data_IF_126886857474
#
_entry.id   IF_126886857474
#
_cell.length_a   1.000
_cell.length_b   1.000
_cell.length_c   1.000
_cell.angle_alpha   90.00
_cell.angle_beta   90.00
_cell.angle_gamma   90.00
#
_symmetry.space_group_name_H-M   'P 1'
#
loop_
_entity.id
_entity.type
_entity.pdbx_description
1 polymer ?
#
# COMPACT_ATOMS: atom_id res chain seq x y z
N UNK A 1 1.25 -17.45 28.24
CA UNK A 1 2.48 -15.92 28.70
C UNK A 1 2.89 -15.50 26.81
N UNK A 2 1.77 -14.54 26.84
CA UNK A 2 2.19 -14.03 25.46
C UNK A 2 3.58 -13.07 25.56
N UNK A 3 4.31 -13.58 25.16
CA UNK A 3 5.99 -12.00 25.65
C UNK A 3 5.88 -11.39 24.61
N UNK A 4 6.93 -10.43 24.69
CA UNK A 4 6.49 -8.96 24.35
C UNK A 4 6.78 -9.03 23.02
N UNK A 5 7.77 -9.97 22.59
CA UNK A 5 7.53 -10.71 20.82
C UNK A 5 6.60 -10.83 20.31
N UNK A 6 5.21 -11.41 20.49
CA UNK A 6 4.18 -11.80 19.73
C UNK A 6 3.57 -9.97 19.97
N UNK A 7 3.67 -9.23 20.76
CA UNK A 7 2.97 -7.97 20.56
C UNK A 7 3.62 -7.05 19.23
N UNK A 8 4.46 -6.78 18.96
CA UNK A 8 4.92 -6.40 17.83
C UNK A 8 4.92 -6.99 16.40
N UNK A 9 4.49 -8.57 16.68
CA UNK A 9 4.35 -9.40 15.70
C UNK A 9 2.87 -8.81 14.99
N UNK A 10 2.12 -8.63 16.35
CA UNK A 10 0.87 -8.17 15.79
C UNK A 10 0.64 -6.48 15.05
N UNK A 11 1.46 -5.90 15.49
CA UNK A 11 1.39 -4.38 15.70
C UNK A 11 2.46 -4.77 13.53
N UNK A 12 2.89 -5.83 13.39
CA UNK A 12 3.10 -5.71 11.96
C UNK A 12 1.91 -6.63 10.95
N UNK A 13 1.44 -7.79 11.14
CA UNK A 13 0.87 -8.40 11.01
C UNK A 13 -0.67 -7.38 10.48
N UNK A 14 -1.10 -6.88 11.40
CA UNK A 14 -2.83 -6.29 11.46
C UNK A 14 -2.55 -4.90 10.52
N UNK A 15 -1.74 -4.23 10.50
CA UNK A 15 -1.10 -3.17 9.28
C UNK A 15 -1.00 -3.35 7.73
N UNK A 16 -0.30 -4.65 8.19
CA UNK A 16 0.29 -5.41 6.78
C UNK A 16 -1.03 -6.08 6.00
N UNK A 17 -1.75 -6.88 6.57
CA UNK A 17 -3.33 -7.25 6.44
C UNK A 17 -4.01 -6.17 6.17
N UNK A 18 -4.38 -4.91 6.59
CA UNK A 18 -5.26 -4.25 6.20
C UNK A 18 -4.97 -3.47 4.74
N UNK A 19 -3.45 -3.15 4.46
CA UNK A 19 -2.74 -2.59 3.55
C UNK A 19 -2.75 -3.71 2.36
N UNK A 20 -2.60 -4.98 2.44
CA UNK A 20 -3.18 -6.10 1.81
C UNK A 20 -5.16 -5.83 1.34
N UNK A 21 -5.93 -5.89 1.93
CA UNK A 21 -6.96 -6.00 1.97
C UNK A 21 -7.55 -4.09 0.84
N UNK A 22 -6.49 -3.06 1.07
CA UNK A 22 -6.63 -1.81 0.26
C UNK A 22 -5.93 -2.40 -1.05
N UNK A 23 -5.17 -3.09 -1.33
CA UNK A 23 -4.23 -3.81 -2.34
C UNK A 23 -5.53 -4.45 -3.04
N UNK A 24 -6.17 -5.48 -2.66
CA UNK A 24 -7.20 -6.37 -3.29
C UNK A 24 -8.32 -5.55 -3.58
N UNK A 25 -9.04 -4.18 -2.73
CA UNK A 25 -10.06 -3.97 -3.38
C UNK A 25 -9.65 -2.65 -4.81
N UNK A 26 -8.55 -2.20 -4.58
CA UNK A 26 -8.01 -1.60 -5.95
C UNK A 26 -7.68 -2.59 -7.05
N UNK A 27 -7.26 -3.99 -6.66
CA UNK A 27 -7.41 -5.07 -7.48
C UNK A 27 -8.52 -5.03 -8.72
N UNK A 28 -9.63 -4.83 -8.60
CA UNK A 28 -10.55 -4.97 -9.08
C UNK A 28 -11.08 -3.74 -10.89
N UNK A 29 -10.26 -2.65 -10.06
CA UNK A 29 -10.32 -1.62 -10.89
C UNK A 29 -9.12 -1.79 -11.57
N UNK A 30 -7.98 -2.22 -11.29
CA UNK A 30 -6.42 -2.15 -12.39
C UNK A 30 -6.16 -3.68 -13.23
N UNK A 31 -7.67 -5.20 -12.50
CA UNK A 31 -7.05 -6.41 -13.42
C UNK A 31 -7.86 -6.28 -14.75
N UNK A 32 -8.54 -5.35 -15.00
CA UNK A 32 -8.98 -4.93 -16.34
C UNK A 32 -7.90 -4.45 -17.40
N UNK A 33 -6.98 -3.51 -16.78
CA UNK A 33 -6.02 -3.19 -17.49
C UNK A 33 -4.36 -3.03 -17.65
N UNK A 34 -4.25 -4.48 -16.33
CA UNK A 34 -2.83 -4.63 -16.65
C UNK A 34 -2.98 -6.47 -17.19
N UNK A 35 -4.10 -7.31 -16.74
CA UNK A 35 -4.20 -8.67 -16.88
C UNK A 35 -5.38 -9.31 -17.81
N UNK A 36 -5.72 -8.36 -18.14
CA UNK A 36 -6.26 -8.92 -19.62
C UNK A 36 -5.83 -8.34 -20.89
N UNK A 37 -6.17 -9.20 -21.69
CA UNK A 37 -5.96 -9.22 -23.07
C UNK A 37 -7.66 -8.51 -23.94
N UNK A 38 -8.46 -8.30 -23.09
CA UNK A 38 -10.08 -7.76 -23.30
C UNK A 38 -10.14 -6.14 -23.85
N UNK A 39 -10.04 -6.05 -24.93
CA UNK A 39 -10.02 -4.44 -25.63
C UNK A 39 -10.65 -3.86 -24.15
N UNK A 40 -10.44 -2.44 -24.23
CA UNK A 40 -11.10 -1.46 -23.14
C UNK A 40 -11.79 -0.64 -23.55
N UNK A 41 -12.80 -1.10 -23.11
CA UNK A 41 -14.12 0.19 -23.92
C UNK A 41 -13.85 1.33 -22.99
N UNK A 42 -14.53 2.68 -23.51
CA UNK A 42 -14.57 3.81 -23.23
C UNK A 42 -15.13 3.54 -21.84
N UNK A 43 -16.46 3.07 -21.15
CA UNK A 43 -17.48 2.63 -19.90
C UNK A 43 -16.47 2.19 -19.22
N UNK A 44 -15.14 1.58 -19.28
CA UNK A 44 -14.49 0.96 -18.28
C UNK A 44 -12.84 1.57 -18.04
N UNK A 45 -12.75 2.56 -18.99
CA UNK A 45 -11.64 3.47 -18.69
C UNK A 45 -12.35 4.68 -17.78
N UNK A 46 -13.68 5.02 -18.16
CA UNK A 46 -14.11 6.28 -16.83
C UNK A 46 -14.35 5.81 -16.22
N UNK A 47 -14.76 4.38 -15.69
CA UNK A 47 -15.31 3.82 -14.34
C UNK A 47 -13.86 3.81 -13.65
N UNK A 48 -12.26 3.34 -14.03
CA UNK A 48 -11.16 3.50 -13.47
C UNK A 48 -11.04 4.56 -13.05
N UNK A 49 -11.25 6.16 -14.07
CA UNK A 49 -10.62 7.55 -13.97
C UNK A 49 -11.77 7.75 -12.94
N UNK A 50 -12.85 7.81 -12.61
CA UNK A 50 -13.83 7.67 -11.40
C UNK A 50 -13.50 7.41 -10.27
N UNK A 51 -13.06 6.48 -10.22
CA UNK A 51 -12.54 5.39 -8.95
C UNK A 51 -11.36 6.25 -8.27
N UNK A 52 -10.30 6.36 -8.94
CA UNK A 52 -8.90 7.18 -8.78
C UNK A 52 -9.23 8.60 -8.24
N UNK A 53 -10.09 9.38 -9.25
CA UNK A 53 -10.37 10.52 -8.71
C UNK A 53 -11.15 10.54 -7.78
N UNK A 54 -12.10 9.86 -7.11
CA UNK A 54 -13.09 9.49 -6.08
C UNK A 54 -11.74 9.68 -4.63
N UNK A 55 -10.97 8.40 -4.63
CA UNK A 55 -9.62 8.13 -3.91
C UNK A 55 -9.10 9.07 -4.01
N UNK A 56 -8.28 10.04 -4.50
CA UNK A 56 -7.59 11.42 -4.95
C UNK A 56 -8.49 12.38 -3.59
N UNK A 57 -9.76 13.01 -4.37
CA UNK A 57 -10.44 13.50 -3.28
C UNK A 57 -10.90 13.62 -2.08
N UNK A 58 -10.63 12.25 -1.64
CA UNK A 58 -11.21 11.66 -0.67
C UNK A 58 -10.98 12.77 0.96
N UNK A 59 -11.58 12.73 1.36
CA UNK A 59 -11.06 13.63 2.60
C UNK A 59 -9.55 13.12 3.43
N UNK A 60 -8.85 14.52 3.58
CA UNK A 60 -7.27 13.93 4.08
C UNK A 60 -7.34 13.58 5.42
N UNK A 61 -8.17 13.04 6.26
CA UNK A 61 -8.25 12.03 7.29
C UNK A 61 -7.95 10.82 6.52
N UNK A 62 -8.32 9.94 5.61
CA UNK A 62 -8.06 8.71 4.77
C UNK A 62 -6.79 8.29 4.66
N UNK A 63 -6.42 9.61 3.93
CA UNK A 63 -4.58 9.50 3.79
C UNK A 63 -4.04 10.11 4.90
N UNK A 64 -4.31 10.32 5.94
CA UNK A 64 -3.51 10.39 7.19
C UNK A 64 -3.49 9.48 7.86
N UNK A 65 -5.10 8.52 8.13
CA UNK A 65 -4.97 7.56 8.47
C UNK A 65 -4.50 6.04 8.35
N UNK A 66 -3.98 6.16 6.65
CA UNK A 66 -3.25 5.30 6.40
C UNK A 66 -1.54 5.36 6.43
N UNK A 67 -1.43 6.73 6.44
CA UNK A 67 -0.31 7.03 6.77
C UNK A 67 0.42 6.55 8.49
N UNK A 68 -0.69 7.16 9.20
CA UNK A 68 -0.68 6.63 10.68
C UNK A 68 -0.33 4.95 10.96
N UNK A 69 -1.14 3.84 9.89
CA UNK A 69 -1.06 2.70 10.29
C UNK A 69 0.52 2.02 9.03
N UNK A 70 0.72 2.80 8.21
CA UNK A 70 2.48 2.69 7.64
C UNK A 70 3.08 2.73 8.88
N UNK A 71 3.20 4.25 8.95
CA UNK A 71 4.01 4.47 10.79
C UNK A 71 3.92 3.38 11.92
N UNK A 72 2.88 2.78 12.14
CA UNK A 72 2.60 1.75 13.06
C UNK A 72 3.93 0.82 12.72
N UNK A 73 3.55 -0.24 11.44
CA UNK A 73 4.35 -0.72 11.04
C UNK A 73 5.76 -1.06 10.96
N UNK A 74 6.32 0.00 10.94
CA UNK A 74 7.53 0.47 10.59
C UNK A 74 8.27 0.48 11.94
N UNK A 75 7.56 1.25 12.74
CA UNK A 75 7.59 1.33 14.50
C UNK A 75 7.82 -0.22 14.59
N UNK A 76 6.98 -1.07 14.30
CA UNK A 76 7.05 -2.26 14.91
C UNK A 76 8.29 -3.48 14.48
N UNK A 77 8.56 -2.76 13.05
CA UNK A 77 9.35 -3.87 12.50
C UNK A 77 10.87 -3.15 12.59
N UNK A 78 11.25 -2.01 13.04
CA UNK A 78 12.45 -1.36 13.44
C UNK A 78 12.84 -1.92 15.09
N UNK A 79 11.90 -1.81 15.97
CA UNK A 79 12.08 -2.55 17.39
C UNK A 79 12.18 -4.00 17.17
N UNK A 80 11.50 -4.61 16.72
CA UNK A 80 11.99 -6.20 16.69
C UNK A 80 13.27 -6.51 15.93
N UNK A 81 13.34 -5.50 14.91
CA UNK A 81 15.09 -5.54 14.58
C UNK A 81 15.83 -5.28 15.41
N UNK A 82 16.15 -4.27 16.57
CA UNK A 82 16.70 -4.04 17.34
C UNK A 82 17.16 -5.33 18.65
N UNK A 83 16.71 -6.00 19.11
CA UNK A 83 16.64 -7.23 19.88
C UNK A 83 16.08 -8.55 18.86
N UNK A 84 16.86 -8.97 17.58
CA UNK A 84 16.41 -9.78 17.05
C UNK A 84 16.39 -11.33 17.69
N UNK A 85 15.66 -11.96 17.43
CA UNK A 85 15.80 -13.44 17.84
C UNK A 85 16.54 -14.44 16.74
N UNK A 86 17.71 -14.85 17.25
CA UNK A 86 18.47 -15.41 16.11
C UNK A 86 17.64 -16.28 14.75
N UNK A 87 16.75 -16.75 15.67
CA UNK A 87 15.68 -17.81 14.03
C UNK A 87 15.23 -16.88 13.46
N UNK A 88 14.38 -15.42 13.54
CA UNK A 88 13.79 -14.83 12.74
C UNK A 88 14.10 -13.67 12.35
N UNK A 89 15.72 -13.26 12.30
CA UNK A 89 16.11 -11.92 12.61
C UNK A 89 16.22 -12.02 10.68
N UNK A 90 16.69 -12.47 10.16
CA UNK A 90 16.26 -12.85 8.09
C UNK A 90 15.06 -12.46 7.71
N UNK A 91 14.30 -13.43 8.21
CA UNK A 91 12.82 -13.25 8.03
C UNK A 91 12.26 -11.51 8.09
N UNK A 92 12.67 -11.21 9.65
CA UNK A 92 11.92 -9.71 10.12
C UNK A 92 12.99 -8.99 8.74
N UNK A 93 14.26 -8.84 8.77
CA UNK A 93 14.96 -7.71 7.81
C UNK A 93 14.64 -7.73 6.49
N UNK A 94 13.72 -9.23 5.60
CA UNK A 94 13.54 -9.44 4.66
C UNK A 94 12.18 -8.87 4.00
N UNK A 95 10.95 -8.91 5.74
CA UNK A 95 9.97 -8.13 5.53
C UNK A 95 10.16 -6.61 5.69
N UNK A 96 11.10 -6.31 6.50
CA UNK A 96 11.16 -4.79 6.26
C UNK A 96 11.86 -4.34 5.13
N UNK A 97 12.28 -4.68 4.31
CA UNK A 97 13.15 -4.24 2.76
C UNK A 97 11.40 -4.42 2.14
N UNK A 98 11.13 -5.57 1.86
CA UNK A 98 9.72 -5.51 1.11
C UNK A 98 9.02 -4.38 1.64
N UNK A 99 8.42 -4.22 3.04
CA UNK A 99 7.64 -3.18 3.27
C UNK A 99 8.44 -1.38 2.77
N UNK A 100 9.71 -1.47 3.17
CA UNK A 100 10.21 -0.47 2.38
C UNK A 100 9.88 0.07 0.99
N UNK A 101 10.26 -1.13 -0.21
CA UNK A 101 9.62 -1.21 -1.10
C UNK A 101 8.15 -0.67 -1.68
N UNK A 102 7.53 -1.06 -0.84
CA UNK A 102 5.67 -0.84 -0.83
C UNK A 102 6.06 0.23 -0.74
N UNK A 103 6.41 1.08 1.08
CA UNK A 103 6.14 2.75 1.01
C UNK A 103 6.77 2.99 -0.32
N UNK A 104 7.96 3.04 -1.13
CA UNK A 104 8.92 3.98 -1.97
C UNK A 104 7.70 3.70 -3.21
N UNK A 105 6.99 2.92 -3.49
CA UNK A 105 6.19 2.35 -4.98
C UNK A 105 4.89 3.16 -4.67
N UNK A 106 4.59 3.20 -3.52
CA UNK A 106 3.40 4.92 -2.81
C UNK A 106 3.70 5.64 -3.37
N UNK A 107 4.36 6.28 -2.69
CA UNK A 107 5.28 7.61 -2.32
C UNK A 107 5.50 8.10 -4.07
N UNK A 108 5.96 6.93 -4.87
CA UNK A 108 6.80 7.56 -6.09
C UNK A 108 5.86 7.31 -7.58
N UNK A 109 4.65 5.94 -7.50
CA UNK A 109 3.85 5.46 -8.57
C UNK A 109 2.23 5.77 -7.81
N UNK A 110 2.11 5.70 -7.04
CA UNK A 110 0.47 5.51 -6.65
C UNK A 110 0.11 6.64 -6.76
N UNK A 111 1.17 7.52 -5.57
CA UNK A 111 0.51 8.77 -5.58
C UNK A 111 0.52 10.20 -6.73
N UNK A 112 1.31 9.77 -7.44
CA UNK A 112 1.62 10.53 -8.66
C UNK A 112 0.84 10.15 -9.46
N UNK A 113 0.30 8.24 -10.04
CA UNK A 113 -0.40 8.39 -11.04
C UNK A 113 -1.67 8.85 -10.56
N UNK A 114 -2.49 8.82 -9.12
CA UNK A 114 -3.57 9.94 -8.95
C UNK A 114 -3.61 10.69 -9.63
N UNK A 115 -2.32 11.49 -9.08
CA UNK A 115 -2.44 12.98 -9.67
C UNK A 115 -2.25 13.24 -11.27
N UNK A 116 -2.10 12.19 -11.86
CA UNK A 116 -1.61 12.45 -13.39
C UNK A 116 -3.10 12.15 -14.13
N UNK A 117 -4.03 11.02 -13.33
CA UNK A 117 -5.20 10.80 -13.44
C UNK A 117 -5.93 11.85 -13.27
N UNK A 118 -6.04 12.60 -12.36
CA UNK A 118 -7.11 13.43 -11.84
C UNK A 118 -6.22 15.17 -12.74
N UNK A 119 -5.25 15.70 -13.15
CA UNK A 119 -4.71 16.58 -13.86
C UNK A 119 -4.72 15.93 -15.51
N UNK A 120 -5.50 14.81 -15.84
CA UNK A 120 -6.32 14.37 -16.96
C UNK A 120 -4.66 14.57 -18.18
N UNK A 121 -3.35 14.73 -17.33
CA UNK A 121 -2.14 14.86 -18.53
C UNK A 121 -1.46 13.82 -18.20
N UNK A 122 -1.65 12.71 -18.97
CA UNK A 122 -1.09 11.64 -19.54
C UNK A 122 0.21 11.94 -20.07
N UNK A 123 1.01 12.83 -20.14
CA UNK A 123 2.27 12.69 -20.95
C UNK A 123 2.80 14.08 -20.31
N UNK A 124 3.28 14.08 -18.89
CA UNK A 124 3.97 15.05 -18.18
C UNK A 124 5.54 15.09 -18.53
N UNK A 125 5.67 16.03 -18.86
CA UNK A 125 7.60 16.43 -19.06
C UNK A 125 8.02 16.35 -17.85
#
# INVERSE_FOLDING_TARGET
MLGASSFWTYLIVCPTSFLLGILFTNWSYDFPLLWTSTPLTPAMISNIEAHYNMLFDSPPLIGRVLHAIILVALAAFIVKLYKPSESNALFDGASLVLFMIAVIVYGSNTLKGMQIIKSGNYNPK
#
